data_IF_236984160607
#
_entry.id   IF_236984160607
#
_cell.length_a   1.000
_cell.length_b   1.000
_cell.length_c   1.000
_cell.angle_alpha   90.00
_cell.angle_beta   90.00
_cell.angle_gamma   90.00
#
_symmetry.space_group_name_H-M   'P 1'
#
loop_
_entity.id
_entity.type
_entity.pdbx_description
1 polymer ?
#
# COMPACT_ATOMS: atom_id res chain seq x y z
N UNK A 1 4.44 14.26 -21.63
CA UNK A 1 2.98 13.50 -21.42
C UNK A 1 1.86 14.32 -21.28
N UNK A 2 1.08 14.39 -22.25
CA UNK A 2 -0.10 15.31 -22.45
C UNK A 2 -1.04 15.16 -21.45
N UNK A 3 -1.68 16.37 -21.37
CA UNK A 3 -2.92 16.49 -20.25
C UNK A 3 -3.64 15.30 -19.81
N UNK A 4 -4.13 14.25 -20.95
CA UNK A 4 -4.63 13.10 -20.74
C UNK A 4 -3.81 11.86 -19.79
N UNK A 5 -2.27 11.95 -20.42
CA UNK A 5 -1.72 11.48 -19.64
C UNK A 5 -1.34 11.40 -17.95
N UNK A 6 -0.92 13.02 -18.25
CA UNK A 6 -0.66 13.11 -16.78
C UNK A 6 -1.99 13.01 -15.91
N UNK A 7 -3.29 12.94 -15.91
CA UNK A 7 -4.32 12.82 -15.05
C UNK A 7 -4.61 11.16 -15.27
N UNK A 8 -4.39 10.19 -16.25
CA UNK A 8 -4.16 8.97 -16.01
C UNK A 8 -3.16 8.09 -14.87
N UNK A 9 -1.90 9.19 -14.84
CA UNK A 9 -0.61 9.08 -13.95
C UNK A 9 -1.32 9.34 -12.43
N UNK A 10 -1.84 10.37 -12.65
CA UNK A 10 -2.34 10.54 -11.48
C UNK A 10 -3.35 9.56 -10.71
N UNK A 11 -4.16 9.37 -11.27
CA UNK A 11 -5.44 8.27 -11.47
C UNK A 11 -4.66 7.31 -10.46
N UNK A 12 -3.65 6.78 -11.30
CA UNK A 12 -3.30 5.50 -10.86
C UNK A 12 -2.42 5.51 -9.72
N UNK A 13 -1.49 6.53 -9.12
CA UNK A 13 -0.85 7.02 -7.83
C UNK A 13 -2.13 7.28 -6.83
N UNK A 14 -3.01 7.90 -7.34
CA UNK A 14 -4.21 7.91 -6.29
C UNK A 14 -4.68 6.63 -6.02
N UNK A 15 -5.02 6.23 -6.31
CA UNK A 15 -5.25 4.50 -6.56
C UNK A 15 -4.63 3.47 -5.56
N UNK A 16 -3.22 3.79 -6.16
CA UNK A 16 -2.06 2.96 -5.14
C UNK A 16 -2.31 2.97 -3.72
N UNK A 17 -2.08 4.70 -3.63
CA UNK A 17 -2.09 5.40 -2.26
C UNK A 17 -3.82 4.69 -1.35
N UNK A 18 -3.95 4.64 -2.04
CA UNK A 18 -5.73 4.11 -1.41
C UNK A 18 -5.72 2.68 -0.88
N UNK A 19 -4.56 1.84 -2.01
CA UNK A 19 -4.73 0.37 -1.75
C UNK A 19 -3.26 0.14 -0.63
N UNK A 20 -2.58 0.99 -0.88
CA UNK A 20 -1.59 0.77 0.62
C UNK A 20 -2.56 1.84 1.86
N UNK A 21 -2.79 2.55 2.06
CA UNK A 21 -3.71 2.84 3.09
C UNK A 21 -4.42 1.08 3.59
N UNK A 22 -5.28 0.83 2.77
CA UNK A 22 -5.96 0.10 3.09
C UNK A 22 -5.24 -1.35 4.06
N UNK A 23 -3.98 -1.65 3.31
CA UNK A 23 -3.39 -2.73 3.66
C UNK A 23 -2.43 -2.30 4.72
N UNK A 24 -1.95 -1.11 4.90
CA UNK A 24 -1.36 -0.71 6.75
C UNK A 24 -2.62 -0.77 7.46
N UNK A 25 -3.63 -0.71 7.35
CA UNK A 25 -4.63 -0.06 8.52
C UNK A 25 -4.81 -1.73 9.02
N UNK A 26 -4.89 -2.49 7.78
CA UNK A 26 -5.08 -4.25 7.70
C UNK A 26 -4.19 -4.94 8.56
N UNK A 27 -3.14 -4.49 8.28
CA UNK A 27 -1.60 -4.90 8.88
C UNK A 27 -2.22 -4.39 10.20
N UNK A 28 -1.93 -3.25 10.74
CA UNK A 28 -2.34 -2.61 12.56
C UNK A 28 -3.65 -3.72 12.71
N UNK A 29 -4.28 -3.69 12.47
CA UNK A 29 -5.57 -4.41 12.82
C UNK A 29 -5.27 -6.16 12.80
N UNK A 30 -4.24 -6.89 11.91
CA UNK A 30 -4.25 -7.95 12.35
C UNK A 30 -3.45 -8.36 13.56
N UNK A 31 -4.21 -9.28 14.24
CA UNK A 31 -3.81 -10.40 15.32
C UNK A 31 -2.68 -11.70 14.72
N UNK A 32 -2.92 -11.78 14.01
CA UNK A 32 -2.53 -13.77 13.57
C UNK A 32 -0.92 -12.94 12.33
N UNK A 33 0.37 -13.65 12.80
CA UNK A 33 1.59 -13.54 12.19
C UNK A 33 1.65 -13.73 10.22
N UNK A 34 0.44 -14.94 9.96
CA UNK A 34 0.62 -15.50 8.75
C UNK A 34 -0.62 -14.04 8.10
N UNK A 35 -0.96 -13.29 8.74
CA UNK A 35 -2.00 -12.92 7.92
C UNK A 35 -1.22 -11.05 8.02
N UNK A 36 -0.13 -10.88 8.47
CA UNK A 36 0.56 -10.00 8.71
C UNK A 36 1.77 -9.82 7.51
N UNK A 37 1.97 -11.07 7.57
CA UNK A 37 3.35 -11.47 6.60
C UNK A 37 2.22 -11.44 4.79
N UNK A 38 1.41 -12.37 4.95
CA UNK A 38 0.56 -11.93 3.64
C UNK A 38 0.40 -10.13 3.36
N UNK A 39 -0.18 -9.54 4.18
CA UNK A 39 0.13 -8.19 3.79
C UNK A 39 1.16 -7.31 3.85
N UNK A 40 2.17 -8.00 4.60
CA UNK A 40 3.80 -7.39 3.57
C UNK A 40 4.02 -7.61 2.43
N UNK A 41 4.07 -9.25 2.00
CA UNK A 41 4.21 -9.54 0.77
C UNK A 41 3.51 -8.34 -0.30
N UNK A 42 2.26 -8.44 -0.35
CA UNK A 42 1.12 -7.77 -0.62
C UNK A 42 1.51 -6.10 -0.78
N UNK A 43 2.33 -5.67 0.15
CA UNK A 43 2.38 -4.17 0.24
C UNK A 43 3.77 -3.98 -0.79
N UNK A 44 4.59 -5.27 -0.94
CA UNK A 44 5.67 -5.18 -1.51
C UNK A 44 5.92 -5.39 -3.03
N UNK A 45 5.47 -6.20 -3.28
CA UNK A 45 4.43 -6.30 -4.82
C UNK A 45 3.74 -5.13 -5.36
N UNK A 46 2.86 -3.91 -4.68
CA UNK A 46 2.33 -2.71 -4.76
C UNK A 46 3.30 -1.80 -4.97
N UNK A 47 4.31 -1.81 -4.21
CA UNK A 47 5.39 -0.68 -4.24
C UNK A 47 6.48 -1.47 -3.23
N UNK A 48 7.79 -1.54 -3.91
CA UNK A 48 9.06 -1.87 -3.18
C UNK A 48 9.40 -0.85 -2.17
N UNK A 49 9.58 0.06 -2.08
CA UNK A 49 9.88 1.06 -1.37
C UNK A 49 8.56 1.52 0.01
N UNK A 50 7.56 1.16 0.08
CA UNK A 50 6.50 1.02 0.75
C UNK A 50 6.87 0.53 2.26
N UNK A 51 7.53 0.95 3.40
CA UNK A 51 7.87 0.42 4.22
C UNK A 51 6.53 0.73 5.27
N UNK A 52 6.27 -0.72 5.46
CA UNK A 52 5.24 -0.89 6.61
C UNK A 52 5.97 -0.66 7.83
N UNK A 53 6.05 0.67 8.45
CA UNK A 53 6.90 0.81 9.58
C UNK A 53 5.72 0.00 10.64
N UNK A 54 6.42 -0.82 11.76
CA UNK A 54 5.73 -1.51 12.40
C UNK A 54 5.59 -0.26 13.48
N UNK A 55 3.95 0.08 13.96
CA UNK A 55 3.77 1.22 15.01
C UNK A 55 4.33 0.60 16.12
N UNK A 56 6.04 0.83 16.58
CA UNK A 56 6.48 1.68 17.29
C UNK A 56 5.28 2.47 18.64
N UNK A 57 4.83 1.81 19.69
CA UNK A 57 3.91 2.30 20.53
C UNK A 57 2.74 1.89 20.97
#
# INVERSE_FOLDING_TARGET
MGRRERNRELARRRARKVKLKKLRAMHAAATNDADKAAIVEKVARISPFAVLAESEG
#
